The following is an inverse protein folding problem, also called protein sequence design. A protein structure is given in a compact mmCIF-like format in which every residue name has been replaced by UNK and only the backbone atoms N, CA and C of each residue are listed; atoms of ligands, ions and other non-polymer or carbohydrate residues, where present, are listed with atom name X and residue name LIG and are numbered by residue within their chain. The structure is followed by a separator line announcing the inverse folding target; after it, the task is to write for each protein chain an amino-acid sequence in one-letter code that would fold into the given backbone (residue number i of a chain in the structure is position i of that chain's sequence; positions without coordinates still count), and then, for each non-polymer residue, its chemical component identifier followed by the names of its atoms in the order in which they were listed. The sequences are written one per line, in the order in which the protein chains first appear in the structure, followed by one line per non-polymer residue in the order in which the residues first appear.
data_IF_458683394957
#
_entry.id   IF_458683394957
#
_cell.length_a   1.000
_cell.length_b   1.000
_cell.length_c   1.000
_cell.angle_alpha   90.00
_cell.angle_beta   90.00
_cell.angle_gamma   90.00
#
_symmetry.space_group_name_H-M   'P 1'
#
loop_
_entity.id
_entity.type
_entity.pdbx_description
1 polymer ?
#
# COMPACT_ATOMS: atom_id res chain seq x y z
N UNK A 1 17.41 -11.49 -1.03
CA UNK A 1 17.34 -11.62 -2.86
C UNK A 1 16.16 -10.87 -2.85
N UNK A 2 15.65 -9.87 -3.58
CA UNK A 2 14.31 -9.21 -3.85
C UNK A 2 14.38 -10.29 -4.85
N UNK A 3 12.64 -11.14 -5.16
CA UNK A 3 12.41 -12.29 -6.06
C UNK A 3 11.74 -11.16 -7.30
N UNK A 4 12.68 -11.46 -8.26
CA UNK A 4 12.10 -10.26 -9.63
C UNK A 4 11.11 -11.16 -10.27
N UNK A 5 10.43 -12.03 -9.80
CA UNK A 5 8.48 -12.34 -9.71
C UNK A 5 7.81 -10.74 -9.43
N UNK A 6 8.56 -10.40 -8.27
CA UNK A 6 7.21 -9.46 -7.95
C UNK A 6 6.84 -8.47 -8.83
N UNK A 7 7.98 -7.68 -9.73
CA UNK A 7 7.58 -6.69 -10.70
C UNK A 7 6.91 -7.04 -11.78
N UNK A 8 7.04 -7.82 -12.16
CA UNK A 8 6.15 -8.49 -13.57
C UNK A 8 4.74 -8.63 -13.05
N UNK A 9 4.43 -9.49 -12.06
CA UNK A 9 3.50 -9.41 -10.95
C UNK A 9 2.48 -8.13 -11.14
N UNK A 10 3.40 -7.01 -10.78
CA UNK A 10 2.94 -5.98 -10.07
C UNK A 10 2.47 -5.29 -11.29
N UNK A 11 2.88 -5.43 -12.41
CA UNK A 11 2.72 -4.38 -13.56
C UNK A 11 1.51 -5.16 -14.32
N UNK A 12 0.48 -6.59 -14.13
CA UNK A 12 0.02 -6.74 -14.85
C UNK A 12 -1.49 -6.89 -14.58
N UNK A 13 -1.86 -6.72 -13.57
CA UNK A 13 -2.62 -6.32 -12.56
C UNK A 13 -3.36 -5.11 -12.22
N UNK A 14 -3.29 -4.22 -13.40
CA UNK A 14 -4.10 -2.80 -12.83
C UNK A 14 -5.78 -2.76 -12.88
N UNK A 15 -6.10 -2.79 -11.90
CA UNK A 15 -7.68 -2.86 -11.78
C UNK A 15 -8.19 -3.17 -11.57
N UNK A 16 -8.06 -4.75 -10.58
CA UNK A 16 -9.19 -5.75 -9.79
C UNK A 16 -9.30 -4.74 -8.53
N UNK A 17 -10.97 -4.25 -8.94
CA UNK A 17 -11.64 -3.52 -7.74
C UNK A 17 -12.14 -4.86 -6.49
N UNK A 18 -11.42 -4.54 -5.50
CA UNK A 18 -11.70 -5.84 -4.17
C UNK A 18 -13.41 -5.60 -3.76
N UNK A 19 -14.12 -5.52 -4.91
CA UNK A 19 -15.17 -5.22 -4.63
C UNK A 19 -16.63 -6.70 -4.21
N UNK A 20 -16.13 -7.86 -3.70
CA UNK A 20 -16.43 -9.69 -3.66
C UNK A 20 -16.10 -9.25 -1.84
N UNK A 21 -15.57 -9.14 -1.03
CA UNK A 21 -15.60 -9.26 0.39
C UNK A 21 -14.57 -8.02 1.35
N UNK A 22 -15.48 -6.94 0.87
CA UNK A 22 -15.29 -5.35 1.89
C UNK A 22 -15.49 -5.75 3.28
N UNK A 23 -14.73 -6.07 4.54
CA UNK A 23 -14.88 -5.86 5.73
C UNK A 23 -13.56 -5.01 6.30
N UNK A 24 -14.85 -4.48 7.36
CA UNK A 24 -14.04 -3.48 8.53
C UNK A 24 -12.35 -4.00 8.51
N UNK A 25 -11.11 -3.10 8.50
CA UNK A 25 -10.17 -3.47 9.11
C UNK A 25 -9.86 -3.91 10.89
N UNK A 26 -10.70 -3.49 11.06
CA UNK A 26 -10.62 -3.57 12.59
C UNK A 26 -11.47 -4.53 13.04
N UNK A 27 -12.33 -4.61 13.14
CA UNK A 27 -13.33 -5.43 13.59
C UNK A 27 -14.19 -6.90 12.88
N UNK A 28 -13.67 -6.86 11.41
CA UNK A 28 -14.08 -8.19 10.81
C UNK A 28 -14.99 -7.83 10.18
N UNK A 29 -16.44 -7.06 10.55
CA UNK A 29 -17.68 -6.69 9.93
C UNK A 29 -17.66 -6.87 8.60
N UNK A 30 -18.92 -7.44 8.11
CA UNK A 30 -18.95 -7.66 6.82
C UNK A 30 -19.96 -7.23 6.48
N UNK A 31 -21.64 -7.40 7.35
CA UNK A 31 -22.72 -7.26 6.77
C UNK A 31 -23.11 -5.79 7.28
N UNK A 32 -22.17 -5.16 7.79
CA UNK A 32 -22.60 -3.95 8.57
C UNK A 32 -21.82 -2.82 7.71
N UNK A 33 -21.24 -3.09 6.48
CA UNK A 33 -20.62 -1.64 5.83
C UNK A 33 -21.56 -1.43 5.22
N UNK A 34 -21.58 -0.09 4.96
CA UNK A 34 -21.97 0.97 3.90
C UNK A 34 -21.01 1.90 3.13
N UNK A 35 -21.09 2.23 2.05
CA UNK A 35 -20.41 3.61 0.98
C UNK A 35 -20.51 4.64 2.03
N UNK A 36 -19.35 5.05 2.05
CA UNK A 36 -19.44 6.27 2.73
C UNK A 36 -18.78 7.84 1.92
N UNK A 37 -19.02 7.46 0.46
CA UNK A 37 -18.60 8.52 -0.01
C UNK A 37 -16.95 8.02 -1.00
N UNK A 38 -16.28 9.24 -1.31
CA UNK A 38 -15.06 8.93 -1.62
C UNK A 38 -14.20 10.27 -1.26
N UNK A 39 -12.54 9.97 -1.66
CA UNK A 39 -11.63 10.55 -1.39
C UNK A 39 -10.70 10.58 -2.96
N UNK A 40 -10.39 11.36 -3.63
CA UNK A 40 -9.52 11.18 -4.56
C UNK A 40 -8.17 11.78 -4.46
N UNK A 41 -7.19 10.67 -5.16
CA UNK A 41 -5.90 10.04 -4.91
C UNK A 41 -5.27 10.17 -6.50
N UNK A 42 -4.10 10.82 -6.36
CA UNK A 42 -3.51 10.82 -7.35
C UNK A 42 -3.11 9.49 -8.35
N UNK A 43 -3.01 9.07 -9.39
CA UNK A 43 -2.51 7.96 -9.72
C UNK A 43 -0.98 8.25 -9.97
N UNK A 44 -0.22 7.10 -9.87
CA UNK A 44 1.15 6.71 -10.00
C UNK A 44 1.65 7.47 -11.29
N UNK A 45 0.98 7.04 -12.52
CA UNK A 45 1.48 7.53 -13.73
C UNK A 45 1.64 8.73 -14.76
N UNK A 46 0.85 9.82 -13.95
CA UNK A 46 0.40 11.39 -13.99
C UNK A 46 -0.07 11.56 -13.00
N UNK A 47 -0.75 13.01 -13.58
CA UNK A 47 -1.43 14.22 -12.69
C UNK A 47 -2.89 13.53 -12.91
N UNK A 48 -3.27 12.38 -13.19
CA UNK A 48 -4.72 11.65 -13.21
C UNK A 48 -5.35 11.42 -12.01
N UNK A 49 -6.26 11.36 -11.46
CA UNK A 49 -6.98 11.09 -10.33
C UNK A 49 -7.99 9.85 -10.31
N UNK A 50 -7.84 8.90 -9.63
CA UNK A 50 -8.72 7.71 -9.07
C UNK A 50 -9.52 8.42 -7.98
N UNK A 51 -10.81 7.98 -8.26
CA UNK A 51 -11.85 8.16 -6.92
C UNK A 51 -11.23 6.90 -6.09
N UNK A 52 -11.05 6.75 -4.60
CA UNK A 52 -11.25 6.04 -3.54
C UNK A 52 -11.98 5.94 -2.73
N UNK A 53 -12.92 4.79 -3.08
CA UNK A 53 -14.22 4.55 -1.96
C UNK A 53 -13.93 4.41 -0.47
N UNK A 54 -14.59 5.23 0.16
CA UNK A 54 -14.94 5.36 1.64
C UNK A 54 -15.94 4.10 2.27
N UNK A 55 -16.07 3.21 3.01
CA UNK A 55 -16.40 2.52 3.35
C UNK A 55 -16.69 3.01 5.08
N UNK A 56 -18.03 2.93 5.53
CA UNK A 56 -18.60 2.81 7.22
C UNK A 56 -18.59 1.23 7.70
N UNK A 57 -17.82 1.41 8.87
CA UNK A 57 -18.61 -0.03 9.29
C UNK A 57 -19.57 0.61 10.36
N UNK A 58 -21.01 -0.21 10.40
CA UNK A 58 -22.06 0.15 11.21
C UNK A 58 -22.14 -0.86 12.57
N UNK A 59 -20.87 -1.58 12.91
CA UNK A 59 -20.93 -1.97 14.17
C UNK A 59 -20.92 -1.15 15.08
N UNK A 60 -21.97 -1.14 16.08
CA UNK A 60 -21.94 -0.44 17.61
C UNK A 60 -20.53 -0.78 17.90
N UNK A 61 -20.49 -1.38 18.24
CA UNK A 61 -18.89 -1.87 19.19
C UNK A 61 -17.52 -1.45 18.17
N UNK A 62 -17.80 -1.16 17.26
CA UNK A 62 -16.60 -0.82 16.29
C UNK A 62 -16.33 0.55 16.93
N UNK A 63 -15.08 1.21 17.07
CA UNK A 63 -14.53 2.49 17.47
C UNK A 63 -14.28 3.30 15.54
N UNK A 64 -13.73 2.31 14.78
CA UNK A 64 -14.21 2.68 13.71
C UNK A 64 -15.34 3.07 12.90
N UNK A 65 -15.05 4.33 12.65
CA UNK A 65 -16.49 4.54 11.84
C UNK A 65 -16.39 4.76 10.33
N UNK A 66 -15.20 4.68 9.63
CA UNK A 66 -14.72 4.50 8.21
C UNK A 66 -13.48 4.20 7.78
N UNK A 67 -13.39 3.49 6.84
CA UNK A 67 -12.18 3.04 5.91
C UNK A 67 -12.18 2.94 4.73
N UNK A 68 -10.81 3.22 4.45
CA UNK A 68 -10.96 3.13 2.40
C UNK A 68 -9.90 1.41 2.15
N UNK A 69 -10.67 1.12 0.89
CA UNK A 69 -9.68 -0.07 0.67
C UNK A 69 -8.68 0.19 -0.16
N UNK A 70 -7.97 0.79 -0.53
CA UNK A 70 -6.77 1.68 -1.68
C UNK A 70 -6.84 0.31 -2.66
N UNK A 71 -7.06 0.74 -4.11
CA UNK A 71 -6.51 -0.14 -4.77
C UNK A 71 -5.24 -0.80 -5.15
N UNK A 72 -4.94 -1.83 -5.57
CA UNK A 72 -3.59 -2.38 -5.68
C UNK A 72 -3.52 -1.46 -6.76
N UNK A 73 -1.80 -0.57 -6.84
CA UNK A 73 -0.89 -1.18 -5.83
C UNK A 73 -0.76 -0.07 -4.74
N UNK A 74 -1.59 0.70 -4.82
CA UNK A 74 -2.02 2.01 -3.62
C UNK A 74 -1.80 1.28 -1.85
N UNK A 75 -0.58 1.94 -1.58
CA UNK A 75 -0.82 1.99 -0.46
C UNK A 75 -1.10 2.60 0.97
N UNK A 76 -2.33 2.36 1.68
CA UNK A 76 -2.62 3.21 2.74
C UNK A 76 -1.91 4.50 3.02
N UNK A 77 -2.01 5.97 3.04
CA UNK A 77 -1.40 6.51 3.35
C UNK A 77 0.15 6.99 3.21
N UNK A 78 0.49 6.59 1.93
CA UNK A 78 1.63 6.50 1.94
C UNK A 78 1.23 6.83 0.21
N UNK A 79 1.67 7.59 -0.60
CA UNK A 79 1.43 8.61 -1.90
C UNK A 79 2.26 7.61 -3.19
N UNK A 80 3.50 6.74 -2.58
CA UNK A 80 4.03 6.22 -3.50
C UNK A 80 3.66 4.85 -3.38
N UNK A 81 3.69 4.19 -5.12
CA UNK A 81 2.88 2.68 -5.09
C UNK A 81 4.09 2.09 -3.95
N UNK A 82 4.05 0.72 -3.91
CA UNK A 82 4.56 -0.63 -2.87
C UNK A 82 5.18 -0.73 -4.14
N UNK A 83 5.38 -1.64 -5.53
CA UNK A 83 5.72 -1.54 -6.45
C UNK A 83 7.18 -0.22 -6.62
N UNK A 84 6.73 0.24 -6.65
CA UNK A 84 7.91 1.55 -7.23
C UNK A 84 9.18 2.16 -5.86
N UNK A 85 8.53 1.75 -4.65
CA UNK A 85 9.28 1.95 -3.46
C UNK A 85 10.50 0.69 -3.57
N UNK A 86 9.72 -0.13 -3.88
CA UNK A 86 10.87 -1.36 -4.38
C UNK A 86 12.09 -1.09 -4.94
N UNK A 87 11.39 -0.75 -6.24
CA UNK A 87 12.49 -0.66 -7.35
C UNK A 87 13.60 0.35 -6.94
N UNK A 88 12.55 1.29 -6.54
CA UNK A 88 14.03 2.68 -6.36
C UNK A 88 14.77 1.99 -5.15
N UNK A 89 14.44 1.48 -3.69
CA UNK A 89 15.34 1.13 -2.70
C UNK A 89 16.08 -0.28 -3.78
N UNK A 90 15.86 -1.00 -4.77
CA UNK A 90 16.78 -1.44 -5.46
C UNK A 90 17.69 -1.15 -6.28
N UNK A 91 17.24 0.30 -7.17
CA UNK A 91 18.18 0.68 -7.84
C UNK A 91 19.41 1.25 -6.58
N UNK A 92 18.63 2.41 -5.25
CA UNK A 92 19.70 2.93 -4.90
C UNK A 92 20.25 2.14 -3.79
N UNK A 93 20.12 1.06 -3.40
CA UNK A 93 20.79 -0.07 -2.70
C UNK A 93 21.85 -1.20 -3.52
N UNK A 94 21.48 -1.05 -5.05
CA UNK A 94 22.74 -1.21 -5.91
C UNK A 94 23.95 0.03 -6.68
N UNK A 95 23.61 0.80 -5.63
CA UNK A 95 24.49 1.81 -6.22
C UNK A 95 24.36 2.53 -7.32
N UNK A 96 23.29 2.27 -8.37
CA UNK A 96 22.74 2.53 -9.43
C UNK A 96 22.17 4.23 -9.37
N UNK A 97 21.67 4.07 -8.72
CA UNK A 97 20.60 5.65 -8.52
C UNK A 97 21.12 6.46 -6.88
N UNK A 98 21.64 7.17 -7.34
CA UNK A 98 21.16 8.44 -5.56
C UNK A 98 20.72 8.98 -5.45
N UNK A 99 20.36 9.62 -4.57
CA UNK A 99 18.95 10.78 -4.13
C UNK A 99 18.63 11.51 -5.18
N UNK A 100 19.62 12.30 -5.50
CA UNK A 100 18.93 12.95 -6.49
C UNK A 100 18.93 12.30 -7.94
N UNK A 101 18.94 11.10 -8.26
CA UNK A 101 18.71 10.32 -9.34
C UNK A 101 17.53 9.82 -9.21
N UNK A 102 17.07 9.05 -7.88
CA UNK A 102 15.59 8.40 -7.39
C UNK A 102 14.83 9.78 -7.44
N UNK A 103 14.97 11.23 -6.86
CA UNK A 103 14.05 12.71 -7.12
C UNK A 103 13.63 12.77 -8.13
N UNK A 104 14.64 12.57 -9.35
CA UNK A 104 14.20 12.88 -11.04
C UNK A 104 13.25 11.65 -11.01
N UNK A 105 13.67 10.68 -10.97
CA UNK A 105 12.78 8.89 -11.86
C UNK A 105 11.52 9.20 -10.91
N UNK A 106 11.48 9.97 -9.48
CA UNK A 106 10.09 10.12 -9.20
C UNK A 106 9.39 11.04 -9.00
N UNK A 107 10.00 12.28 -9.89
CA UNK A 107 9.25 13.07 -10.53
C UNK A 107 9.02 13.91 -9.31
N UNK A 108 9.87 14.14 -8.03
CA UNK A 108 9.57 14.49 -6.62
C UNK A 108 10.54 15.31 -5.87
N UNK A 109 10.19 16.29 -5.08
CA UNK A 109 11.72 16.51 -4.31
C UNK A 109 12.54 15.85 -3.83
N UNK A 110 13.85 16.07 -3.33
CA UNK A 110 14.85 15.76 -2.67
C UNK A 110 14.32 14.55 -1.55
N UNK A 111 13.95 15.97 -0.81
CA UNK A 111 13.46 15.54 0.82
C UNK A 111 12.23 14.49 0.35
N UNK A 112 11.38 14.44 -0.34
CA UNK A 112 10.62 13.32 -0.61
C UNK A 112 11.08 12.01 -1.25
N UNK A 113 11.83 12.02 -1.94
CA UNK A 113 12.35 10.96 -2.81
C UNK A 113 13.59 10.38 -1.33
N UNK A 114 14.39 11.03 -0.82
CA UNK A 114 14.94 10.31 0.72
C UNK A 114 14.15 9.58 1.45
N UNK A 115 12.72 10.72 1.98
CA UNK A 115 11.95 10.09 2.71
C UNK A 115 11.18 8.05 2.59
N UNK A 116 10.98 8.30 1.00
CA UNK A 116 10.40 7.38 0.23
C UNK A 116 11.81 6.47 0.05
N UNK A 117 13.30 6.46 -0.12
CA UNK A 117 13.77 5.68 0.48
C UNK A 117 14.06 4.85 1.91
N UNK A 118 13.85 5.80 2.72
CA UNK A 118 13.68 5.23 4.25
C UNK A 118 12.29 4.56 4.65
N UNK A 119 11.31 4.91 3.87
CA UNK A 119 9.94 4.19 3.92
C UNK A 119 10.11 2.91 3.32
N UNK A 120 10.89 2.95 2.50
CA UNK A 120 10.94 1.34 1.18
C UNK A 120 12.12 0.92 2.09
N UNK A 121 12.99 0.96 2.84
CA UNK A 121 13.74 0.29 3.62
C UNK A 121 13.25 -0.35 4.55
N UNK A 122 12.54 0.81 5.34
CA UNK A 122 11.33 0.10 6.61
C UNK A 122 11.02 -0.61 6.35
N UNK A 123 9.96 -0.78 5.33
CA UNK A 123 8.63 -1.41 4.88
C UNK A 123 9.15 -2.95 4.32
N UNK A 124 10.21 -3.08 3.87
CA UNK A 124 11.11 -4.02 3.17
C UNK A 124 11.34 -4.77 4.38
N UNK A 125 12.15 -4.36 5.41
CA UNK A 125 13.05 -5.01 6.45
C UNK A 125 11.34 -5.24 7.74
N UNK A 126 10.49 -5.14 7.98
CA UNK A 126 9.36 -5.56 8.26
C UNK A 126 8.30 -6.78 7.51
N UNK A 127 8.38 -6.61 6.24
CA UNK A 127 7.79 -7.63 5.43
C UNK A 127 8.65 -9.04 5.11
N UNK A 128 9.97 -8.35 5.51
CA UNK A 128 10.75 -9.82 5.49
C UNK A 128 10.91 -10.53 6.72
N UNK A 129 10.68 -9.64 8.06
CA UNK A 129 9.85 -10.09 8.96
C UNK A 129 8.95 -10.81 8.92
N UNK A 130 7.62 -10.29 9.00
CA UNK A 130 6.45 -10.61 8.63
C UNK A 130 6.25 -11.89 8.06
N UNK A 131 7.13 -12.03 6.76
CA UNK A 131 6.69 -13.23 5.85
C UNK A 131 7.46 -14.50 6.39
N UNK A 132 8.79 -14.41 7.53
CA UNK A 132 9.46 -15.20 7.91
C UNK A 132 9.00 -15.90 8.88
N UNK A 133 7.81 -15.02 9.70
CA UNK A 133 7.13 -15.36 10.70
C UNK A 133 5.53 -16.33 10.43
N UNK A 134 5.23 -16.22 9.29
CA UNK A 134 4.01 -17.10 8.55
C UNK A 134 2.81 -16.00 8.73
N UNK A 135 3.17 -14.82 8.97
CA UNK A 135 2.54 -13.58 9.10
C UNK A 135 1.30 -13.45 8.32
N UNK A 136 2.28 -12.70 7.27
CA UNK A 136 1.68 -12.08 6.08
C UNK A 136 1.94 -13.16 4.58
N UNK A 137 1.56 -13.04 3.75
CA UNK A 137 1.65 -13.87 1.87
C UNK A 137 3.13 -13.44 2.16
N UNK A 138 4.07 -14.72 1.11
CA UNK A 138 4.89 -13.97 0.29
C UNK A 138 5.17 -13.16 -0.65
N UNK A 139 3.99 -13.12 -1.30
CA UNK A 139 3.81 -12.28 -2.52
C UNK A 139 2.62 -11.09 -1.67
N UNK A 140 2.77 -9.89 -1.49
CA UNK A 140 1.73 -8.82 -1.17
C UNK A 140 1.09 -8.54 -2.28
N UNK A 141 1.36 -8.21 -3.38
CA UNK A 141 0.90 -7.71 -4.77
C UNK A 141 -0.03 -8.44 -4.97
N UNK A 142 -0.60 -9.76 -4.56
CA UNK A 142 -1.16 -10.92 -5.22
C UNK A 142 -2.84 -10.24 -4.73
N UNK A 143 -3.47 -9.48 -5.69
CA UNK A 143 -4.87 -9.20 -5.24
C UNK A 143 -5.70 -9.60 -4.31
N UNK A 144 -5.59 -10.70 -4.10
CA UNK A 144 -6.51 -11.71 -3.00
C UNK A 144 -6.01 -11.67 -2.00
N UNK A 145 -4.25 -11.18 -1.45
CA UNK A 145 -3.31 -10.64 -0.50
C UNK A 145 -3.58 -9.12 -0.47
N UNK A 146 -3.81 -8.78 -0.91
CA UNK A 146 -3.82 -6.73 -0.64
C UNK A 146 -4.78 -6.33 0.26
N UNK A 147 -5.86 -7.10 0.61
CA UNK A 147 -6.80 -6.25 1.49
C UNK A 147 -5.77 -7.09 3.07
N UNK A 148 -5.55 -8.02 2.90
CA UNK A 148 -4.69 -8.85 4.59
C UNK A 148 -3.31 -7.54 4.28
N UNK A 149 -2.65 -7.49 3.31
CA UNK A 149 -1.57 -7.07 3.78
C UNK A 149 -1.97 -5.34 4.20
N UNK A 150 -2.43 -4.71 3.58
CA UNK A 150 -2.41 -3.23 3.88
C UNK A 150 -3.31 -2.58 4.97
N UNK A 151 -3.93 -4.03 5.49
CA UNK A 151 -4.31 -3.75 7.15
C UNK A 151 -3.38 -4.18 7.71
N UNK A 152 -2.23 -5.47 7.63
CA UNK A 152 -1.19 -5.43 8.66
C UNK A 152 -0.04 -4.20 8.25
N UNK A 153 -0.10 -3.34 6.80
CA UNK A 153 0.89 -2.69 7.26
C UNK A 153 -0.13 -1.44 7.69
N UNK A 154 -1.14 -1.18 7.80
CA UNK A 154 -2.04 -0.07 8.51
C UNK A 154 -1.36 -0.09 10.17
N UNK A 155 -1.60 -1.16 10.69
CA UNK A 155 -1.17 -1.85 11.48
C UNK A 155 0.21 -0.99 12.62
N UNK A 156 0.98 -1.70 11.47
CA UNK A 156 2.35 -1.41 12.01
C UNK A 156 2.97 -0.24 11.66
N UNK A 157 2.34 0.23 10.74
CA UNK A 157 2.72 1.72 10.37
C UNK A 157 1.99 3.29 10.96
N UNK A 158 0.67 2.61 11.19
CA UNK A 158 -0.16 3.84 11.55
C UNK A 158 -0.85 3.39 12.44
N UNK A 159 -0.42 3.24 14.39
CA UNK A 159 -1.11 2.49 15.26
C UNK A 159 -2.13 3.54 15.83
N UNK A 160 -1.42 4.70 15.73
CA UNK A 160 -2.31 6.05 16.07
C UNK A 160 -4.20 5.92 15.43
N UNK A 161 -4.42 5.77 14.57
CA UNK A 161 -5.52 5.40 13.17
C UNK A 161 -6.33 4.41 13.64
N UNK A 162 -6.00 3.80 14.65
CA UNK A 162 -6.78 2.46 14.59
C UNK A 162 -8.40 2.75 14.95
#
# INVERSE_FOLDING_TARGET
MFPSSWLSLLLSDKNSNPESDIRCPLCGERYRICRNGHYWRYQFEGDDRIAIQRYGCRNPTCPRRTFSIPPHPLLPLCRIPLCLLMVVLKKHRAKEYTVNRCARWLKRSWNTARRALTTAARLLDWFVHESSTGALPAIPCLPSAWPAFTRAYSYAFFPARR
#
